data_IF_149372368650
#
_entry.id   IF_149372368650
#
_cell.length_a   1.000
_cell.length_b   1.000
_cell.length_c   1.000
_cell.angle_alpha   90.00
_cell.angle_beta   90.00
_cell.angle_gamma   90.00
#
_symmetry.space_group_name_H-M   'P 1'
#
loop_
_entity.id
_entity.type
_entity.pdbx_description
1 polymer ?
#
# COMPACT_ATOMS: atom_id res chain seq x y z
N UNK A 1 8.85 -6.08 -30.52
CA UNK A 1 10.29 -5.79 -29.98
C UNK A 1 9.90 -3.96 -29.89
N UNK A 2 9.80 -3.05 -30.46
CA UNK A 2 9.97 -1.92 -30.86
C UNK A 2 8.66 -1.35 -30.67
N UNK A 3 7.35 -1.89 -30.93
CA UNK A 3 6.22 -1.56 -30.90
C UNK A 3 5.59 -1.74 -29.68
N UNK A 4 5.93 -3.49 -29.05
CA UNK A 4 5.77 -3.56 -27.66
C UNK A 4 6.25 -2.71 -26.42
N UNK A 5 7.46 -2.17 -26.69
CA UNK A 5 8.21 -1.25 -25.62
C UNK A 5 7.21 0.10 -25.90
N UNK A 6 6.77 0.41 -26.88
CA UNK A 6 6.10 1.90 -27.19
C UNK A 6 4.32 1.58 -26.75
N UNK A 7 3.75 0.30 -26.76
CA UNK A 7 2.63 -0.19 -25.99
C UNK A 7 2.41 0.19 -24.40
N UNK A 8 3.62 -0.57 -23.67
CA UNK A 8 3.97 -0.85 -22.17
C UNK A 8 3.84 0.61 -21.74
N UNK A 9 4.89 1.61 -22.39
CA UNK A 9 5.15 2.61 -22.24
C UNK A 9 3.98 4.29 -22.40
N UNK A 10 3.49 3.59 -23.22
CA UNK A 10 1.36 4.51 -23.48
C UNK A 10 1.02 3.98 -22.60
N UNK A 11 1.04 2.46 -21.95
CA UNK A 11 -0.18 2.21 -20.90
C UNK A 11 0.33 3.01 -19.83
N UNK A 12 1.61 2.81 -19.11
CA UNK A 12 2.11 3.57 -17.91
C UNK A 12 1.99 5.26 -18.04
N UNK A 13 1.23 5.51 -18.91
CA UNK A 13 1.59 7.32 -19.17
C UNK A 13 0.07 7.94 -19.22
N UNK A 14 -0.42 7.13 -19.88
CA UNK A 14 -1.73 7.29 -19.96
C UNK A 14 -3.23 7.59 -18.78
N UNK A 15 -3.39 8.74 -18.15
CA UNK A 15 -4.33 8.98 -17.07
C UNK A 15 -5.82 8.69 -17.63
N UNK A 16 -6.21 7.64 -17.06
CA UNK A 16 -7.39 7.21 -17.23
C UNK A 16 -8.36 7.88 -16.33
N UNK A 17 -9.25 8.79 -17.27
CA UNK A 17 -10.53 10.10 -16.56
C UNK A 17 -11.45 9.08 -16.04
N UNK A 18 -11.91 9.64 -14.87
CA UNK A 18 -13.26 9.02 -14.09
C UNK A 18 -14.21 9.79 -14.49
N UNK A 19 -15.47 9.83 -14.05
CA UNK A 19 -16.95 10.77 -14.83
C UNK A 19 -16.84 11.92 -13.76
N UNK A 20 -15.69 11.87 -12.63
CA UNK A 20 -16.27 12.83 -12.00
C UNK A 20 -15.34 13.68 -11.76
N UNK A 21 -14.52 13.71 -12.99
CA UNK A 21 -12.98 14.27 -13.23
C UNK A 21 -13.25 15.48 -13.83
N UNK A 22 -12.51 16.72 -13.57
CA UNK A 22 -12.76 17.20 -15.02
C UNK A 22 -11.21 17.77 -15.04
N UNK A 23 -11.18 18.75 -16.73
CA UNK A 23 -10.08 19.72 -16.80
C UNK A 23 -9.91 21.23 -16.23
N UNK A 24 -8.62 21.28 -15.29
CA UNK A 24 -8.14 22.59 -15.14
C UNK A 24 -8.37 23.36 -16.20
N UNK A 25 -8.07 25.09 -15.42
CA UNK A 25 -7.84 25.49 -16.64
C UNK A 25 -5.93 25.99 -16.96
N UNK A 26 -5.67 25.66 -15.93
CA UNK A 26 -3.91 24.81 -16.35
C UNK A 26 -4.16 23.47 -17.63
N UNK A 27 -5.32 23.42 -18.06
CA UNK A 27 -5.20 22.28 -19.51
C UNK A 27 -4.81 20.66 -18.77
N UNK A 28 -4.99 20.77 -17.38
CA UNK A 28 -4.53 19.16 -16.48
C UNK A 28 -5.76 18.59 -16.42
N UNK A 29 -5.97 17.28 -16.16
CA UNK A 29 -7.11 16.37 -15.51
C UNK A 29 -6.71 16.38 -13.96
N UNK A 30 -8.26 16.76 -13.30
CA UNK A 30 -8.30 16.83 -11.54
C UNK A 30 -9.03 16.08 -11.34
N UNK A 31 -8.78 15.03 -10.54
CA UNK A 31 -9.58 14.38 -9.57
C UNK A 31 -10.95 14.93 -8.88
N UNK A 32 -11.83 14.47 -8.96
CA UNK A 32 -13.05 15.30 -8.76
C UNK A 32 -13.42 14.89 -7.57
N UNK A 33 -13.33 13.78 -6.30
CA UNK A 33 -13.25 13.76 -5.15
C UNK A 33 -12.03 15.04 -4.45
N UNK A 34 -10.93 14.32 -4.84
CA UNK A 34 -9.98 15.49 -3.84
C UNK A 34 -9.40 16.78 -4.18
N UNK A 35 -10.02 17.27 -5.75
CA UNK A 35 -9.74 17.88 -6.11
C UNK A 35 -8.27 18.27 -6.61
N UNK A 36 -7.12 17.66 -6.69
CA UNK A 36 -5.71 17.32 -6.98
C UNK A 36 -5.43 16.85 -8.58
N UNK A 37 -4.63 17.68 -9.08
CA UNK A 37 -3.67 16.62 -10.09
C UNK A 37 -3.57 15.30 -10.17
N UNK A 38 -4.49 14.89 -11.51
CA UNK A 38 -4.12 13.86 -12.01
C UNK A 38 -3.22 13.67 -13.00
N UNK A 39 -2.67 14.59 -13.22
CA UNK A 39 -1.53 14.80 -14.02
C UNK A 39 -0.58 15.90 -13.90
N UNK A 40 0.45 16.05 -14.70
CA UNK A 40 1.63 16.90 -14.62
C UNK A 40 2.54 17.43 -15.62
N UNK A 41 2.67 18.39 -15.47
CA UNK A 41 3.71 18.36 -16.64
C UNK A 41 5.10 18.06 -16.79
N UNK A 42 5.81 17.57 -18.04
CA UNK A 42 6.78 16.97 -17.98
C UNK A 42 7.64 18.44 -18.30
N UNK A 43 9.11 18.61 -17.49
CA UNK A 43 10.34 19.52 -17.67
C UNK A 43 10.22 20.12 -18.62
N UNK A 44 10.68 21.13 -20.04
CA UNK A 44 10.69 20.93 -21.10
C UNK A 44 11.56 20.44 -21.95
N UNK A 45 12.74 20.20 -21.64
CA UNK A 45 13.75 19.04 -22.26
C UNK A 45 13.37 17.68 -22.26
N UNK A 46 12.41 17.24 -21.34
CA UNK A 46 11.97 15.93 -21.54
C UNK A 46 10.43 15.92 -22.12
N UNK A 47 9.38 16.64 -22.20
CA UNK A 47 8.47 17.14 -23.17
C UNK A 47 9.04 16.45 -24.64
N UNK A 48 10.23 17.09 -25.10
CA UNK A 48 10.31 17.05 -26.33
C UNK A 48 11.30 15.38 -26.65
N UNK A 49 11.73 14.57 -25.41
CA UNK A 49 12.10 13.39 -25.85
C UNK A 49 10.92 12.40 -25.79
N UNK A 50 9.59 12.35 -24.97
CA UNK A 50 8.87 12.02 -24.72
C UNK A 50 7.52 12.23 -26.02
N UNK A 51 7.30 13.20 -26.79
CA UNK A 51 6.45 13.15 -27.50
C UNK A 51 5.24 13.42 -26.99
N UNK A 52 5.29 13.90 -25.74
CA UNK A 52 4.10 14.72 -24.91
C UNK A 52 4.18 15.58 -24.28
N UNK A 53 3.22 16.24 -23.56
CA UNK A 53 3.72 17.53 -22.55
C UNK A 53 3.31 17.17 -20.88
N UNK A 54 2.50 15.99 -20.94
CA UNK A 54 1.74 15.49 -19.00
C UNK A 54 2.20 14.25 -19.28
N UNK A 55 2.05 13.97 -17.66
CA UNK A 55 2.33 12.41 -17.28
C UNK A 55 1.57 12.21 -16.42
N UNK A 56 1.30 10.51 -15.76
CA UNK A 56 0.05 10.72 -14.71
C UNK A 56 0.71 10.80 -13.28
N UNK A 57 -0.16 11.55 -12.78
CA UNK A 57 0.28 11.82 -11.08
C UNK A 57 -0.84 11.18 -10.07
N UNK A 58 -0.23 11.37 -8.87
CA UNK A 58 -1.15 10.42 -8.33
C UNK A 58 -1.56 11.55 -7.25
N UNK A 59 -2.77 11.40 -7.73
CA UNK A 59 -3.57 12.11 -6.31
C UNK A 59 -3.89 11.40 -5.08
N UNK A 60 -4.85 12.42 -4.31
CA UNK A 60 -4.60 12.03 -2.96
C UNK A 60 -5.17 10.95 -2.70
N UNK A 61 -6.76 10.62 -3.39
CA UNK A 61 -7.10 9.37 -3.31
C UNK A 61 -6.09 7.86 -4.30
N UNK A 62 -5.74 8.03 -5.04
CA UNK A 62 -4.82 7.21 -5.57
C UNK A 62 -3.49 6.78 -4.42
N UNK A 63 -3.26 7.64 -4.16
CA UNK A 63 -1.93 7.24 -3.31
C UNK A 63 -2.54 7.01 -1.78
N UNK A 64 -3.70 7.33 -0.70
CA UNK A 64 -4.38 6.55 0.11
C UNK A 64 -4.91 5.07 -0.35
N UNK A 65 -5.01 5.12 -2.26
CA UNK A 65 -5.21 3.40 -2.21
C UNK A 65 -4.32 2.63 -2.02
N UNK A 66 -2.92 3.19 -2.57
CA UNK A 66 -1.82 2.42 -3.06
C UNK A 66 -1.10 1.95 -0.99
N UNK A 67 -1.22 3.27 0.00
CA UNK A 67 -0.90 3.12 0.87
C UNK A 67 -1.69 1.88 1.46
N UNK A 68 -2.82 1.88 1.45
CA UNK A 68 -3.87 0.54 1.96
C UNK A 68 -3.31 -0.33 1.74
N UNK A 69 -3.34 -0.50 0.49
CA UNK A 69 -3.21 -1.62 -0.31
C UNK A 69 -1.63 -2.74 -0.08
N UNK A 70 -0.57 -1.61 0.06
CA UNK A 70 0.95 -1.89 0.67
C UNK A 70 1.09 -2.30 1.81
N UNK A 71 0.15 -1.26 3.18
CA UNK A 71 -0.36 -1.79 4.46
C UNK A 71 -0.79 -3.31 4.44
N UNK A 72 -1.79 -3.26 3.98
CA UNK A 72 -2.34 -5.24 4.07
C UNK A 72 -1.50 -6.16 3.41
N UNK A 73 -0.75 -5.66 2.50
CA UNK A 73 0.28 -6.61 2.03
C UNK A 73 1.64 -6.84 2.91
N UNK A 74 2.21 -5.95 3.50
CA UNK A 74 2.82 -5.86 4.94
C UNK A 74 2.44 -6.68 5.92
N UNK A 75 1.19 -6.14 6.05
CA UNK A 75 0.76 -7.34 7.57
C UNK A 75 0.49 -8.33 7.01
N UNK A 76 0.08 -8.80 5.61
CA UNK A 76 -0.07 -10.23 5.22
C UNK A 76 1.12 -10.85 5.41
N UNK A 77 2.66 -10.55 4.50
CA UNK A 77 3.25 -10.99 5.02
C UNK A 77 4.25 -11.22 6.14
N UNK A 78 3.67 -10.13 6.94
CA UNK A 78 3.79 -10.47 8.71
C UNK A 78 3.56 -11.70 9.38
N UNK A 79 2.18 -11.41 8.75
CA UNK A 79 1.21 -13.18 9.60
C UNK A 79 1.79 -14.15 8.83
N UNK A 80 2.05 -14.43 7.24
CA UNK A 80 3.13 -15.79 6.76
C UNK A 80 3.69 -15.72 7.29
N UNK A 81 4.85 -14.93 7.61
CA UNK A 81 5.97 -15.22 8.17
C UNK A 81 6.02 -15.53 9.55
N UNK A 82 5.19 -15.32 10.36
CA UNK A 82 4.79 -15.56 11.64
C UNK A 82 4.34 -16.88 11.82
N UNK A 83 4.01 -17.04 10.87
CA UNK A 83 3.51 -18.86 10.76
C UNK A 83 4.17 -19.81 10.05
N UNK A 84 5.04 -19.39 9.36
CA UNK A 84 6.09 -19.99 8.80
C UNK A 84 7.15 -20.14 10.22
N UNK A 85 7.46 -19.54 10.48
CA UNK A 85 8.23 -19.49 12.26
C UNK A 85 7.71 -20.70 13.08
N UNK A 86 6.14 -20.31 13.52
CA UNK A 86 5.47 -21.12 14.32
C UNK A 86 5.46 -22.53 13.39
N UNK A 87 5.45 -22.95 12.18
CA UNK A 87 5.27 -24.30 11.65
C UNK A 87 6.59 -25.15 11.83
N UNK A 88 7.83 -24.20 12.21
CA UNK A 88 9.42 -24.27 12.28
C UNK A 88 10.00 -25.20 13.72
N UNK A 89 9.22 -23.99 14.81
CA UNK A 89 9.90 -23.72 15.97
C UNK A 89 8.65 -24.97 16.92
N UNK A 90 7.17 -25.17 16.24
CA UNK A 90 6.33 -26.23 17.02
C UNK A 90 6.60 -27.30 16.28
N UNK A 91 6.82 -28.48 16.49
CA UNK A 91 5.47 -29.51 16.19
C UNK A 91 4.46 -30.06 16.55
N UNK A 92 3.74 -29.69 17.83
CA UNK A 92 2.72 -29.70 18.05
C UNK A 92 1.79 -28.83 17.66
N UNK A 93 0.46 -28.75 16.73
CA UNK A 93 -0.17 -27.99 15.90
C UNK A 93 -1.02 -26.96 17.06
N UNK A 94 -1.37 -27.76 18.18
CA UNK A 94 -2.20 -27.15 19.40
C UNK A 94 -1.11 -25.59 20.01
N UNK A 95 0.21 -25.91 19.96
CA UNK A 95 1.26 -24.83 20.29
C UNK A 95 1.24 -24.00 19.27
N UNK A 96 0.60 -23.85 17.80
CA UNK A 96 1.17 -23.35 17.06
C UNK A 96 -0.11 -21.73 16.53
N UNK A 97 -1.11 -22.38 17.42
CA UNK A 97 -2.51 -21.67 17.84
C UNK A 97 -2.33 -20.87 19.04
N UNK A 98 -1.73 -21.01 20.11
CA UNK A 98 -1.46 -19.64 21.21
C UNK A 98 -1.32 -18.76 21.02
N UNK A 99 -2.25 -18.16 21.07
CA UNK A 99 -2.22 -16.47 21.69
C UNK A 99 -3.14 -16.09 23.15
N UNK A 100 -2.42 -15.23 23.31
CA UNK A 100 -3.58 -14.20 24.22
C UNK A 100 -5.64 -14.38 24.12
N UNK A 101 -5.50 -14.39 23.35
CA UNK A 101 -7.12 -14.83 22.76
C UNK A 101 -7.42 -16.53 23.04
N UNK A 102 -6.22 -17.10 22.94
CA UNK A 102 -6.73 -18.33 22.92
C UNK A 102 -6.30 -19.11 24.53
N UNK A 103 -5.62 -18.32 25.58
CA UNK A 103 -5.25 -18.55 26.41
C UNK A 103 -6.29 -18.88 27.15
N UNK A 104 -6.15 -19.81 28.06
CA UNK A 104 -7.32 -20.94 28.79
C UNK A 104 -7.56 -20.01 30.17
N UNK A 105 -6.71 -19.47 30.49
CA UNK A 105 -6.80 -18.69 32.18
C UNK A 105 -6.17 -19.23 33.06
N UNK A 106 -5.80 -20.24 32.74
CA UNK A 106 -5.13 -20.76 34.21
C UNK A 106 -3.67 -20.58 34.48
N UNK A 107 -3.02 -19.68 33.26
CA UNK A 107 -1.76 -19.05 34.45
C UNK A 107 -2.12 -17.61 34.37
N UNK A 108 -1.81 -17.23 36.10
CA UNK A 108 -2.22 -16.12 36.46
C UNK A 108 -1.19 -14.88 35.68
N UNK A 109 -0.11 -15.68 35.27
CA UNK A 109 1.17 -14.61 35.27
C UNK A 109 0.53 -13.94 33.26
N UNK A 110 -0.48 -14.55 32.91
CA UNK A 110 -0.91 -14.34 31.49
C UNK A 110 -1.07 -12.67 31.55
N UNK A 111 -1.80 -12.38 32.48
CA UNK A 111 -2.39 -10.78 32.52
C UNK A 111 -1.22 -9.89 32.65
N UNK A 112 -0.48 -10.18 33.10
CA UNK A 112 0.86 -9.56 33.45
C UNK A 112 1.87 -8.93 32.06
N UNK A 113 1.76 -10.95 31.66
CA UNK A 113 2.85 -10.57 29.95
C UNK A 113 1.60 -10.04 29.04
N UNK A 114 0.60 -9.98 29.13
CA UNK A 114 -0.82 -9.22 27.99
C UNK A 114 -0.28 -7.25 28.22
N UNK A 115 -0.15 -6.93 29.29
CA UNK A 115 0.16 -5.99 30.21
C UNK A 115 1.33 -5.36 29.39
N UNK A 116 2.37 -6.01 29.28
CA UNK A 116 3.98 -5.63 29.21
C UNK A 116 3.61 -5.44 27.94
N UNK A 117 3.45 -6.51 27.06
CA UNK A 117 3.01 -6.42 25.53
C UNK A 117 2.44 -5.03 25.10
N UNK A 118 1.06 -5.12 25.32
CA UNK A 118 0.07 -3.38 25.03
C UNK A 118 0.54 -1.96 25.35
N UNK A 119 1.85 -2.19 26.36
CA UNK A 119 2.40 -1.06 27.42
C UNK A 119 4.03 -0.85 26.83
N UNK A 120 4.64 -1.78 25.63
CA UNK A 120 5.89 -2.04 25.67
C UNK A 120 6.86 -1.08 25.34
N UNK A 121 5.90 0.11 24.34
CA UNK A 121 6.73 1.55 24.05
C UNK A 121 7.01 2.67 25.50
N UNK A 122 5.99 2.35 26.46
CA UNK A 122 6.06 2.65 27.33
C UNK A 122 7.71 2.25 28.55
N UNK A 123 7.80 0.74 28.66
CA UNK A 123 8.93 0.42 28.87
C UNK A 123 10.24 0.05 28.14
N UNK A 124 10.20 0.38 27.45
CA UNK A 124 11.46 0.53 26.37
C UNK A 124 12.85 1.23 26.48
#
# INVERSE_FOLDING_TARGET
MKNEINAVLENMTTTIPEPEDYTGEDGLLYCGKCRKPKEAYFAPDKAAIFGRDRHPAECDCQRTAREEREAAEKRRRHLDTVEELKRRGFTDPTMRDWTFENDNGRNPQTGLARRYVEHWEDMR
#
